data_IF_930416648409
#
_entry.id   IF_930416648409
#
_cell.length_a   1.000
_cell.length_b   1.000
_cell.length_c   1.000
_cell.angle_alpha   90.00
_cell.angle_beta   90.00
_cell.angle_gamma   90.00
#
_symmetry.space_group_name_H-M   'P 1'
#
loop_
_entity.id
_entity.type
_entity.pdbx_description
1 polymer ?
#
# COMPACT_ATOMS: atom_id res chain seq x y z
N UNK A 1 47.47 3.74 27.44
CA UNK A 1 46.91 2.58 26.97
C UNK A 1 45.62 3.29 27.24
N UNK A 2 44.50 4.25 26.32
CA UNK A 2 43.35 4.93 26.55
C UNK A 2 42.85 4.78 25.10
N UNK A 3 41.97 3.57 24.66
CA UNK A 3 41.33 3.13 23.37
C UNK A 3 39.77 3.87 23.00
N UNK A 4 40.21 4.48 22.04
CA UNK A 4 38.88 4.34 21.26
C UNK A 4 37.66 5.44 21.83
N UNK A 5 37.51 6.52 21.39
CA UNK A 5 36.28 7.41 21.15
C UNK A 5 36.01 7.79 19.68
N UNK A 6 36.15 6.84 18.45
CA UNK A 6 36.30 7.72 17.13
C UNK A 6 35.02 6.81 16.28
N UNK A 7 34.43 5.48 16.91
CA UNK A 7 33.41 5.00 15.80
C UNK A 7 31.78 5.28 16.03
N UNK A 8 31.30 5.86 16.80
CA UNK A 8 29.87 6.66 17.08
C UNK A 8 29.44 6.95 15.89
N UNK A 9 30.23 7.81 14.79
CA UNK A 9 29.97 8.19 13.25
C UNK A 9 29.84 7.53 11.93
N UNK A 10 30.81 6.23 12.46
CA UNK A 10 31.16 5.90 11.04
C UNK A 10 29.92 5.18 10.39
N UNK A 11 29.83 5.12 9.05
CA UNK A 11 28.88 5.70 8.27
C UNK A 11 28.45 3.99 7.60
N UNK A 12 27.39 3.28 7.93
CA UNK A 12 27.03 1.80 7.68
C UNK A 12 26.70 1.97 5.95
N UNK A 13 26.92 1.07 5.39
CA UNK A 13 25.49 0.88 4.14
C UNK A 13 24.28 0.36 4.14
N UNK A 14 23.46 0.46 3.58
CA UNK A 14 22.47 -0.02 4.06
C UNK A 14 21.64 -0.38 2.64
N UNK A 15 21.67 -1.59 1.90
CA UNK A 15 20.68 -1.82 1.28
C UNK A 15 19.66 -2.17 0.84
N UNK A 16 18.21 -1.32 0.21
CA UNK A 16 17.10 -1.16 0.15
C UNK A 16 16.06 -1.16 -0.93
N UNK A 17 15.23 -2.02 -1.17
CA UNK A 17 14.14 -1.91 -2.32
C UNK A 17 12.65 -1.90 -2.04
N UNK A 18 12.27 -1.93 -3.30
CA UNK A 18 10.61 -2.11 -2.85
C UNK A 18 10.27 -3.37 -2.95
N UNK A 19 9.02 -3.45 -2.56
CA UNK A 19 8.98 -5.07 -2.47
C UNK A 19 8.52 -5.71 -3.78
N UNK A 20 8.48 -5.45 -5.16
CA UNK A 20 8.64 -6.08 -6.32
C UNK A 20 9.74 -5.85 -6.60
N UNK A 21 10.79 -5.49 -6.21
CA UNK A 21 12.51 -5.04 -6.07
C UNK A 21 12.66 -4.42 -7.77
N UNK A 22 12.08 -3.80 -7.93
CA UNK A 22 12.01 -3.26 -9.38
C UNK A 22 12.86 -2.06 -9.07
N UNK A 23 12.84 -1.36 -8.12
CA UNK A 23 13.70 -0.03 -7.43
C UNK A 23 14.18 -0.76 -6.49
N UNK A 24 15.47 -0.71 -6.31
CA UNK A 24 17.10 -1.33 -5.28
C UNK A 24 17.77 -0.06 -5.55
N UNK A 25 18.22 0.75 -4.07
CA UNK A 25 18.91 1.66 -3.84
C UNK A 25 19.52 1.33 -2.45
N UNK A 26 21.13 2.14 -2.39
CA UNK A 26 22.09 2.02 -0.98
C UNK A 26 21.68 3.11 -0.68
N UNK A 27 22.27 3.55 0.99
CA UNK A 27 22.28 4.54 1.48
C UNK A 27 23.30 4.53 2.95
N UNK A 28 23.82 5.62 2.71
CA UNK A 28 25.17 5.36 3.96
C UNK A 28 24.23 5.88 5.14
N UNK A 29 24.70 5.28 6.28
CA UNK A 29 24.06 6.17 7.61
C UNK A 29 24.78 5.36 8.86
N UNK A 30 24.60 6.04 9.86
CA UNK A 30 24.85 5.75 10.98
C UNK A 30 24.32 4.90 11.48
N UNK A 31 24.77 3.56 12.74
CA UNK A 31 24.07 2.85 13.06
C UNK A 31 22.14 3.09 13.29
N UNK A 32 21.36 2.52 12.55
CA UNK A 32 19.63 2.54 12.89
C UNK A 32 19.46 2.06 14.23
N UNK A 33 19.61 3.25 15.03
CA UNK A 33 19.09 3.02 16.52
C UNK A 33 17.16 3.63 16.50
N UNK A 34 17.05 4.99 15.44
CA UNK A 34 15.52 5.49 16.02
C UNK A 34 15.36 5.88 14.70
N UNK A 35 13.92 5.92 14.36
CA UNK A 35 13.60 6.66 13.30
C UNK A 35 12.24 7.51 13.39
N UNK A 36 12.03 8.30 12.28
CA UNK A 36 10.79 9.51 12.51
C UNK A 36 10.19 8.94 12.43
N UNK A 37 8.96 9.88 12.90
CA UNK A 37 7.32 8.92 12.89
C UNK A 37 6.47 10.30 12.83
N UNK A 38 6.11 10.56 11.70
CA UNK A 38 5.25 11.60 11.66
C UNK A 38 3.83 11.33 11.32
N UNK A 39 3.09 12.04 12.30
CA UNK A 39 1.57 11.68 12.58
C UNK A 39 0.73 12.79 11.70
N UNK A 40 0.86 13.14 10.57
CA UNK A 40 0.58 14.03 9.50
C UNK A 40 -0.39 12.95 8.67
N UNK A 41 -1.80 13.29 8.30
CA UNK A 41 -2.69 12.61 7.66
C UNK A 41 -1.90 11.89 6.27
N UNK A 42 -1.10 11.78 5.48
CA UNK A 42 -0.35 11.12 4.90
C UNK A 42 0.61 10.02 5.33
N UNK A 43 1.79 10.93 6.29
CA UNK A 43 2.82 10.00 6.75
C UNK A 43 1.98 8.81 7.27
N UNK A 44 1.02 9.15 8.34
CA UNK A 44 0.07 7.86 9.04
C UNK A 44 -0.59 7.18 8.33
N UNK A 45 -1.34 7.44 7.11
CA UNK A 45 -1.55 6.68 6.13
C UNK A 45 -0.69 5.85 5.25
N UNK A 46 0.40 6.11 5.13
CA UNK A 46 1.99 5.64 4.47
C UNK A 46 2.30 4.59 5.28
N UNK A 47 2.10 4.61 6.68
CA UNK A 47 2.59 4.33 7.50
C UNK A 47 4.34 4.44 7.67
N UNK A 48 4.65 5.74 7.08
CA UNK A 48 6.29 6.09 7.42
C UNK A 48 6.93 5.88 8.47
N UNK A 49 8.23 5.16 8.35
CA UNK A 49 9.00 5.46 9.13
C UNK A 49 10.46 5.88 8.48
N UNK A 50 11.08 6.95 9.06
CA UNK A 50 11.78 7.93 8.10
C UNK A 50 13.13 7.97 8.84
N UNK A 51 14.27 7.72 8.04
CA UNK A 51 15.52 8.11 8.00
C UNK A 51 16.33 8.81 6.98
N UNK A 52 16.97 9.43 7.50
CA UNK A 52 17.49 10.69 6.43
C UNK A 52 19.08 10.52 6.28
N UNK A 53 19.62 10.29 5.47
CA UNK A 53 20.92 10.68 5.09
C UNK A 53 21.50 12.02 5.44
N UNK A 54 22.82 12.37 6.28
CA UNK A 54 23.03 13.44 6.39
C UNK A 54 23.11 14.70 5.24
N UNK A 55 23.76 13.94 4.07
CA UNK A 55 23.48 14.69 2.39
C UNK A 55 23.37 13.74 1.31
N UNK A 56 22.85 14.66 -0.04
CA UNK A 56 22.41 13.64 -0.64
C UNK A 56 23.25 12.93 -1.21
N UNK A 57 24.22 12.78 -1.42
CA UNK A 57 25.41 12.13 -1.97
C UNK A 57 25.66 10.71 -1.34
N UNK A 58 24.83 10.47 0.26
CA UNK A 58 24.96 9.60 0.75
C UNK A 58 23.87 8.00 0.27
N UNK A 59 23.01 8.53 -0.93
CA UNK A 59 21.90 7.73 -1.20
C UNK A 59 22.62 7.77 -2.61
N UNK A 60 22.16 6.19 -3.05
CA UNK A 60 22.53 6.29 -4.60
C UNK A 60 21.28 4.72 -5.26
N UNK A 61 20.81 4.74 -6.51
CA UNK A 61 20.10 4.22 -6.74
C UNK A 61 21.12 3.51 -7.62
N UNK A 62 20.77 2.20 -7.09
CA UNK A 62 21.49 0.83 -7.91
C UNK A 62 20.73 -0.53 -8.70
N UNK A 63 19.24 -0.23 -8.74
CA UNK A 63 18.87 -0.75 -9.87
C UNK A 63 17.52 0.31 -10.00
N UNK A 64 17.04 0.14 -11.45
CA UNK A 64 15.91 1.07 -11.59
C UNK A 64 16.43 2.45 -11.79
N UNK A 65 15.24 3.11 -11.93
CA UNK A 65 15.79 4.89 -11.74
C UNK A 65 14.33 5.65 -10.68
N UNK A 66 14.93 6.88 -10.91
CA UNK A 66 13.80 7.54 -9.81
C UNK A 66 12.61 7.71 -10.32
N UNK A 67 12.71 7.70 -11.95
CA UNK A 67 11.35 7.88 -12.53
C UNK A 67 10.62 6.72 -12.58
N UNK A 68 10.96 5.71 -12.15
CA UNK A 68 10.05 4.77 -12.71
C UNK A 68 9.34 4.64 -11.19
N UNK A 69 9.39 5.54 -10.07
CA UNK A 69 8.74 5.90 -8.92
C UNK A 69 7.29 6.93 -9.38
N UNK A 70 6.61 6.64 -8.86
CA UNK A 70 5.47 7.55 -8.92
C UNK A 70 5.60 8.34 -7.89
N UNK A 71 5.36 9.78 -8.10
CA UNK A 71 5.19 10.83 -7.37
C UNK A 71 3.96 11.40 -6.47
N UNK A 72 3.68 11.60 -5.08
CA UNK A 72 2.87 11.86 -4.97
C UNK A 72 2.99 13.09 -4.22
N UNK A 73 2.15 14.43 -4.36
CA UNK A 73 2.50 15.68 -3.44
C UNK A 73 1.01 15.92 -3.28
N UNK A 74 0.72 16.92 -2.17
CA UNK A 74 -0.63 17.61 -1.61
C UNK A 74 0.06 19.01 -0.73
N UNK A 75 -1.47 19.77 -0.70
CA UNK A 75 -1.31 20.63 -0.05
C UNK A 75 -0.21 21.86 -0.87
N UNK A 76 0.96 22.37 -0.37
CA UNK A 76 1.66 23.57 -0.15
C UNK A 76 2.84 22.71 -1.33
N UNK A 77 2.81 21.62 -1.75
CA UNK A 77 3.36 20.44 -2.57
C UNK A 77 4.83 21.06 -2.27
N UNK A 78 5.02 20.74 -1.27
CA UNK A 78 6.60 21.15 -0.22
C UNK A 78 7.36 19.32 0.00
N UNK A 79 6.67 18.45 -0.40
CA UNK A 79 6.74 17.14 -0.32
C UNK A 79 6.31 16.04 -1.59
N UNK A 80 7.63 15.71 -1.79
CA UNK A 80 7.29 14.56 -3.13
C UNK A 80 7.33 13.61 -2.45
N UNK A 81 6.34 12.58 -2.15
CA UNK A 81 6.17 11.19 -1.78
C UNK A 81 6.57 10.30 -3.00
N UNK A 82 7.49 9.43 -3.02
CA UNK A 82 8.21 8.56 -4.04
C UNK A 82 7.68 6.96 -3.73
N UNK A 83 6.75 6.32 -4.45
CA UNK A 83 6.20 5.21 -4.64
C UNK A 83 6.24 4.01 -5.44
N UNK A 84 7.00 2.86 -5.15
CA UNK A 84 6.33 1.76 -6.57
C UNK A 84 5.31 1.56 -7.02
N UNK A 85 4.81 1.79 -7.98
CA UNK A 85 3.40 1.95 -8.70
C UNK A 85 2.94 0.76 -8.81
N UNK A 86 3.94 -0.44 -9.09
CA UNK A 86 3.81 -1.75 -8.84
C UNK A 86 3.40 -2.64 -7.71
N UNK A 87 3.91 -1.87 -6.79
CA UNK A 87 3.58 -2.70 -5.43
C UNK A 87 3.30 -2.19 -4.25
N UNK A 88 2.77 -0.65 -4.83
CA UNK A 88 2.76 0.50 -3.64
C UNK A 88 3.52 1.17 -2.62
N UNK A 89 4.67 0.26 -2.37
CA UNK A 89 5.38 0.39 -1.73
C UNK A 89 6.06 1.76 -1.62
N UNK A 90 5.80 2.57 -0.34
CA UNK A 90 6.35 4.21 -0.57
C UNK A 90 7.77 4.20 -0.26
N UNK A 91 8.84 4.24 -0.97
CA UNK A 91 10.30 4.62 -0.52
C UNK A 91 11.17 5.64 -0.11
N UNK A 92 10.78 6.44 -1.04
CA UNK A 92 11.11 8.11 -0.74
C UNK A 92 10.64 9.10 -0.52
N UNK A 93 11.13 10.37 0.19
CA UNK A 93 10.05 11.40 0.55
C UNK A 93 11.10 12.53 0.35
N UNK A 94 11.07 13.31 -0.76
CA UNK A 94 12.13 14.65 -1.23
C UNK A 94 11.37 15.92 -0.51
N UNK A 95 12.52 16.67 0.29
CA UNK A 95 11.56 17.74 1.07
C UNK A 95 12.24 18.96 0.14
N UNK A 96 11.51 19.92 -1.09
CA UNK A 96 11.84 20.80 -1.49
C UNK A 96 12.04 22.03 -0.52
N UNK A 97 13.04 22.97 -0.73
CA UNK A 97 14.01 24.14 0.03
C UNK A 97 14.22 23.63 1.43
N UNK A 98 14.95 22.85 1.43
CA UNK A 98 14.70 21.90 3.23
C UNK A 98 17.17 22.08 2.88
N UNK A 99 17.41 22.03 4.64
CA UNK A 99 18.29 21.72 4.67
C UNK A 99 19.16 20.44 4.02
N UNK A 100 20.31 20.13 3.50
CA UNK A 100 20.42 19.14 2.97
C UNK A 100 20.57 17.72 3.53
N UNK A 101 20.68 17.52 4.46
CA UNK A 101 20.11 16.48 6.27
C UNK A 101 18.51 16.35 6.23
N UNK A 102 18.14 16.87 5.58
CA UNK A 102 16.34 16.61 5.15
C UNK A 102 15.51 16.89 4.03
N UNK A 103 16.70 17.19 2.92
CA UNK A 103 15.98 17.12 1.77
C UNK A 103 15.58 15.37 1.00
N UNK A 104 16.28 14.21 1.44
CA UNK A 104 15.93 12.93 1.25
C UNK A 104 15.75 12.07 2.63
N UNK A 105 14.49 11.17 2.64
CA UNK A 105 14.06 10.52 3.49
C UNK A 105 13.54 9.42 3.00
N UNK A 106 14.43 8.14 3.38
CA UNK A 106 14.26 6.95 3.02
C UNK A 106 13.33 6.37 4.10
N UNK A 107 12.28 5.18 3.68
CA UNK A 107 11.24 4.48 4.21
C UNK A 107 11.91 3.33 5.12
N UNK A 108 12.69 3.24 6.36
CA UNK A 108 13.36 2.13 7.16
C UNK A 108 12.47 0.23 6.41
N UNK A 109 11.28 0.35 7.04
CA UNK A 109 10.67 -0.73 6.14
C UNK A 109 11.06 -0.95 4.77
N UNK A 110 12.31 -0.35 4.00
CA UNK A 110 12.09 -0.73 2.81
C UNK A 110 13.68 -1.08 2.56
N UNK A 111 14.28 -1.00 3.53
CA UNK A 111 15.68 -1.53 4.06
C UNK A 111 15.91 -2.95 4.36
N UNK A 112 16.64 -3.78 3.63
CA UNK A 112 16.99 -4.92 4.06
C UNK A 112 17.36 -5.39 5.72
N UNK A 113 16.86 -6.58 6.10
CA UNK A 113 17.79 -7.18 7.81
C UNK A 113 18.01 -6.27 8.54
N UNK A 114 16.95 -4.68 8.33
CA UNK A 114 16.68 -4.02 9.37
C UNK A 114 15.08 -4.21 10.48
N UNK A 115 15.26 -5.03 11.54
CA UNK A 115 14.23 -5.03 12.74
C UNK A 115 13.54 -3.55 12.77
N UNK A 116 13.11 -3.34 11.93
CA UNK A 116 12.08 -1.87 12.61
C UNK A 116 11.47 -1.79 13.75
N UNK A 117 11.08 -2.79 14.51
CA UNK A 117 9.97 -2.97 15.69
C UNK A 117 11.21 -2.56 16.85
N UNK A 118 12.15 -3.17 16.85
CA UNK A 118 13.11 -2.61 18.41
C UNK A 118 13.83 -1.22 18.10
N UNK A 119 13.59 -0.03 16.84
CA UNK A 119 13.67 0.85 16.70
C UNK A 119 12.77 2.01 17.47
N UNK A 120 14.02 3.16 18.09
CA UNK A 120 13.01 3.56 18.83
C UNK A 120 12.19 4.75 17.85
N UNK A 121 11.08 5.27 18.72
CA UNK A 121 9.88 6.25 17.62
C UNK A 121 10.45 7.53 18.05
N UNK A 122 10.58 8.34 16.88
CA UNK A 122 10.62 9.60 17.00
C UNK A 122 9.70 10.46 16.79
N UNK A 123 9.01 10.88 17.69
CA UNK A 123 7.45 11.34 17.03
C UNK A 123 8.00 12.50 16.79
N UNK A 124 7.10 13.56 15.47
CA UNK A 124 7.44 14.48 14.91
C UNK A 124 5.51 14.94 14.02
N UNK A 125 5.15 16.06 15.28
CA UNK A 125 3.77 16.63 15.02
C UNK A 125 3.74 17.51 13.49
N UNK A 126 3.41 16.53 12.91
CA UNK A 126 3.10 17.17 10.76
C UNK A 126 1.73 17.75 10.97
N UNK A 127 0.59 17.06 11.83
CA UNK A 127 -0.51 17.23 12.04
C UNK A 127 -0.78 18.49 12.42
N UNK A 128 -0.16 19.41 13.17
CA UNK A 128 -0.03 20.80 13.85
C UNK A 128 0.38 22.00 12.56
N UNK A 129 0.68 21.53 11.64
CA UNK A 129 1.44 22.38 10.01
C UNK A 129 0.53 22.50 9.44
N UNK A 130 0.18 23.92 9.17
CA UNK A 130 -0.40 24.46 8.47
C UNK A 130 -0.60 25.15 6.83
N UNK A 131 -1.37 24.32 6.10
CA UNK A 131 -3.17 24.34 6.40
C UNK A 131 -3.24 23.27 6.71
N UNK A 132 -4.23 23.11 7.84
CA UNK A 132 -4.72 21.75 8.21
C UNK A 132 -5.64 20.63 7.69
N UNK A 133 -5.29 19.60 7.06
CA UNK A 133 -5.61 18.37 6.18
C UNK A 133 -6.83 17.96 6.65
N UNK A 134 -7.91 18.82 5.81
CA UNK A 134 -9.23 18.24 5.96
C UNK A 134 -9.93 16.65 5.05
N UNK A 135 -10.59 15.97 5.66
CA UNK A 135 -10.86 14.74 5.09
C UNK A 135 -11.49 15.06 4.49
N UNK A 136 -11.97 14.13 2.98
CA UNK A 136 -13.30 14.52 2.53
C UNK A 136 -14.13 14.00 2.73
N UNK A 137 -15.52 14.41 3.31
CA UNK A 137 -16.82 14.20 3.65
C UNK A 137 -17.23 13.22 2.98
N UNK A 138 -18.06 11.41 3.29
CA UNK A 138 -18.39 10.40 2.72
C UNK A 138 -19.63 10.66 1.49
N UNK A 139 -19.55 10.53 0.63
CA UNK A 139 -20.64 10.45 -0.22
C UNK A 139 -21.31 9.21 -0.98
N UNK A 140 -21.17 8.27 -0.56
CA UNK A 140 -21.25 6.68 -0.90
C UNK A 140 -22.74 6.15 -0.43
N UNK A 141 -23.16 5.25 -0.76
CA UNK A 141 -24.09 4.39 -0.24
C UNK A 141 -23.44 3.67 1.26
N UNK A 142 -24.30 3.97 2.34
CA UNK A 142 -24.11 3.08 3.48
C UNK A 142 -24.11 1.44 3.05
N UNK A 143 -23.28 0.69 3.80
CA UNK A 143 -23.12 -0.59 4.10
C UNK A 143 -24.11 -1.07 4.65
N UNK A 144 -25.09 -2.49 3.44
CA UNK A 144 -26.71 -2.27 4.19
C UNK A 144 -26.58 -3.75 5.23
N UNK A 145 -25.70 -4.30 5.64
CA UNK A 145 -25.72 -5.33 6.51
C UNK A 145 -26.00 -4.80 7.77
N UNK A 146 -26.94 -5.66 8.92
CA UNK A 146 -27.40 -5.44 10.10
C UNK A 146 -26.24 -5.98 11.03
N UNK A 147 -25.63 -5.62 11.69
CA UNK A 147 -24.60 -5.76 12.85
C UNK A 147 -24.98 -4.81 13.93
N UNK A 148 -25.03 -6.04 14.55
CA UNK A 148 -25.08 -5.40 16.43
C UNK A 148 -24.36 -4.44 17.25
N UNK A 149 -24.57 -3.14 17.61
CA UNK A 149 -23.36 -2.32 18.31
C UNK A 149 -22.82 -1.75 16.91
N UNK A 150 -23.41 -1.94 15.56
CA UNK A 150 -22.48 -1.39 14.54
C UNK A 150 -22.74 -0.10 14.15
N UNK A 151 -21.30 0.39 14.20
CA UNK A 151 -20.16 1.91 14.07
C UNK A 151 -20.11 1.44 12.70
N UNK A 152 -20.27 3.39 11.77
CA UNK A 152 -19.54 3.25 10.45
C UNK A 152 -18.39 4.16 10.76
N UNK A 153 -17.73 3.76 10.28
CA UNK A 153 -16.33 3.93 9.61
C UNK A 153 -16.22 4.34 8.41
N UNK A 154 -15.69 5.81 8.02
CA UNK A 154 -15.47 6.11 6.77
C UNK A 154 -14.26 6.82 6.52
N UNK A 155 -13.27 6.58 4.89
CA UNK A 155 -12.48 6.85 5.10
C UNK A 155 -11.90 6.98 3.25
N UNK A 156 -10.99 7.28 2.84
CA UNK A 156 -10.41 7.30 1.33
C UNK A 156 -9.59 8.32 1.04
N UNK A 157 -9.08 8.17 -0.01
CA UNK A 157 -7.49 8.55 -0.49
C UNK A 157 -8.07 10.59 -0.38
N UNK A 158 -6.55 10.97 0.09
CA UNK A 158 -6.54 12.92 -0.10
C UNK A 158 -7.17 13.28 -1.02
N UNK A 159 -7.69 12.93 -2.09
CA UNK A 159 -8.23 13.67 -3.11
C UNK A 159 -9.60 13.54 -3.20
N UNK A 160 -10.34 12.35 -2.33
CA UNK A 160 -11.76 11.90 -2.22
C UNK A 160 -12.40 11.10 -3.74
N UNK A 161 -11.26 10.96 -4.45
CA UNK A 161 -11.63 9.85 -5.41
C UNK A 161 -12.49 8.61 -5.56
N UNK A 162 -11.34 7.88 -4.09
CA UNK A 162 -11.94 7.27 -3.34
C UNK A 162 -12.49 7.04 -2.17
N UNK A 163 -13.78 6.50 -2.01
CA UNK A 163 -14.41 6.58 -0.42
C UNK A 163 -14.76 5.15 -0.34
N UNK A 164 -14.37 5.08 1.27
CA UNK A 164 -14.45 3.47 1.62
C UNK A 164 -15.83 3.79 2.86
N UNK A 165 -16.73 3.10 3.14
CA UNK A 165 -17.41 3.13 4.61
C UNK A 165 -17.70 1.24 4.82
N UNK A 166 -17.36 1.31 5.98
CA UNK A 166 -17.03 -0.08 6.63
C UNK A 166 -17.97 0.13 7.88
N UNK A 167 -18.46 -0.45 7.62
CA UNK A 167 -19.81 -1.00 8.88
C UNK A 167 -19.25 -2.31 9.50
N UNK A 168 -19.20 -2.12 11.16
CA UNK A 168 -18.16 -3.11 12.01
C UNK A 168 -18.70 -2.71 13.05
N UNK A 169 -18.82 -3.88 14.43
CA UNK A 169 -18.28 -3.65 15.25
C UNK A 169 -17.53 -2.46 15.60
N UNK A 170 -17.63 -1.81 16.95
CA UNK A 170 -16.38 -1.18 17.26
C UNK A 170 -15.30 -0.96 17.34
N UNK A 171 -14.47 -0.52 16.66
CA UNK A 171 -13.07 -0.63 16.75
C UNK A 171 -12.64 0.12 17.79
N UNK A 172 -12.96 -0.17 18.79
CA UNK A 172 -11.88 0.90 20.26
C UNK A 172 -11.26 -0.05 20.92
N UNK A 173 -10.66 0.45 22.23
CA UNK A 173 -9.98 0.01 23.51
C UNK A 173 -10.48 -1.21 23.79
N UNK A 174 -11.79 -2.10 23.33
CA UNK A 174 -12.48 -3.37 23.67
C UNK A 174 -12.14 -3.99 22.29
N UNK A 175 -12.21 -4.00 20.92
CA UNK A 175 -11.75 -4.64 19.72
C UNK A 175 -10.61 -5.71 20.23
N UNK A 176 -11.08 -7.06 19.55
CA UNK A 176 -9.89 -7.56 20.09
C UNK A 176 -8.27 -7.35 18.84
N UNK A 177 -7.23 -7.55 19.79
CA UNK A 177 -5.75 -7.34 19.28
C UNK A 177 -5.32 -8.61 18.63
N UNK A 178 -5.90 -9.27 18.81
CA UNK A 178 -4.49 -11.05 18.51
C UNK A 178 -5.60 -11.40 17.09
N UNK A 179 -4.88 -11.70 16.18
CA UNK A 179 -5.43 -12.43 15.27
C UNK A 179 -6.06 -14.11 15.61
N UNK A 180 -6.67 -14.36 14.93
CA UNK A 180 -7.86 -14.14 14.06
C UNK A 180 -9.24 -13.49 14.33
N UNK A 181 -9.32 -12.70 15.39
CA UNK A 181 -10.59 -12.16 16.26
C UNK A 181 -10.33 -10.53 16.52
N UNK A 182 -8.94 -10.15 15.78
CA UNK A 182 -8.78 -8.58 15.96
C UNK A 182 -8.18 -7.82 14.81
N UNK A 183 -7.74 -6.68 15.31
CA UNK A 183 -6.79 -5.97 14.22
C UNK A 183 -5.37 -6.13 14.78
N UNK A 184 -4.33 -6.81 13.96
CA UNK A 184 -3.04 -7.44 13.60
C UNK A 184 -2.29 -6.42 12.78
N UNK A 185 -1.07 -6.30 13.28
CA UNK A 185 -0.27 -5.59 12.99
C UNK A 185 0.54 -7.12 12.41
N UNK A 186 1.09 -7.28 11.10
CA UNK A 186 1.87 -8.44 10.34
C UNK A 186 3.01 -7.64 9.72
N UNK A 187 4.25 -8.22 10.46
CA UNK A 187 5.94 -8.36 9.70
C UNK A 187 6.06 -8.26 8.46
N UNK A 188 4.96 -9.18 7.88
CA UNK A 188 4.97 -9.96 6.52
C UNK A 188 5.74 -8.56 5.40
N UNK A 189 6.71 -9.20 4.76
CA UNK A 189 7.57 -7.95 3.91
C UNK A 189 6.42 -7.04 3.54
N UNK A 190 5.94 -7.22 2.53
CA UNK A 190 4.64 -6.39 2.09
C UNK A 190 3.57 -5.65 2.94
N UNK A 191 3.55 -6.60 4.26
CA UNK A 191 2.58 -5.75 4.77
C UNK A 191 3.44 -4.26 5.81
N UNK A 192 4.90 -4.47 6.08
CA UNK A 192 5.59 -3.70 6.83
C UNK A 192 5.65 -2.74 5.82
N UNK A 193 5.91 -3.03 4.37
CA UNK A 193 6.60 -1.97 3.44
C UNK A 193 5.50 -1.04 2.88
N UNK A 194 4.16 -1.23 3.08
CA UNK A 194 3.36 -0.80 2.93
C UNK A 194 2.43 -0.07 4.22
N UNK A 195 2.85 -0.22 4.94
CA UNK A 195 2.33 0.48 6.44
C UNK A 195 1.21 -0.05 7.14
N UNK A 196 1.08 -1.71 7.05
CA UNK A 196 -0.57 -1.27 6.74
C UNK A 196 -0.51 -2.32 8.03
N UNK A 197 -1.56 -1.42 9.11
CA UNK A 197 -1.92 -1.70 10.45
C UNK A 197 -3.41 -2.77 9.71
N UNK A 198 -3.59 -3.87 9.80
CA UNK A 198 -4.55 -4.77 9.37
C UNK A 198 -5.62 -5.17 10.35
N UNK A 199 -6.98 -4.35 10.59
CA UNK A 199 -8.20 -4.78 10.79
C UNK A 199 -8.77 -6.64 10.05
N UNK A 200 -8.60 -7.43 10.34
CA UNK A 200 -9.14 -8.51 9.14
C UNK A 200 -10.34 -8.47 9.17
N UNK A 201 -10.86 -8.05 8.12
CA UNK A 201 -12.02 -8.18 7.99
C UNK A 201 -11.86 -9.25 6.66
N UNK A 202 -12.30 -10.45 7.26
CA UNK A 202 -12.45 -11.75 7.18
C UNK A 202 -13.83 -11.70 6.10
N UNK A 203 -14.06 -11.45 5.04
CA UNK A 203 -14.85 -11.68 3.89
C UNK A 203 -14.15 -13.08 3.34
N UNK A 204 -14.79 -14.13 3.87
CA UNK A 204 -14.47 -15.87 3.68
C UNK A 204 -14.97 -15.77 2.30
N UNK A 205 -14.66 -15.19 0.76
CA UNK A 205 -15.20 -15.76 -0.31
C UNK A 205 -14.40 -17.27 -0.55
N UNK A 206 -15.35 -18.30 -0.32
CA UNK A 206 -15.04 -19.52 -0.89
C UNK A 206 -14.42 -19.98 -2.15
N UNK A 207 -13.15 -19.99 -1.98
CA UNK A 207 -12.18 -20.62 -2.92
C UNK A 207 -12.52 -21.62 -3.05
N UNK A 208 -13.34 -22.28 -3.54
CA UNK A 208 -13.43 -23.69 -3.67
C UNK A 208 -12.35 -24.27 -4.06
N UNK A 209 -11.12 -25.23 -3.30
CA UNK A 209 -10.75 -25.82 -3.37
C UNK A 209 -10.66 -26.57 -4.78
N UNK A 210 -10.17 -26.54 -5.98
CA UNK A 210 -10.34 -27.33 -6.68
C UNK A 210 -9.42 -28.72 -6.46
N UNK A 211 -9.95 -29.59 -5.58
CA UNK A 211 -8.99 -30.74 -5.46
C UNK A 211 -8.71 -31.65 -7.31
N UNK A 212 -7.31 -31.65 -7.61
CA UNK A 212 -6.92 -32.51 -8.72
C UNK A 212 -7.75 -34.10 -8.76
N UNK A 213 -8.82 -33.97 -9.08
CA UNK A 213 -9.23 -35.46 -8.87
C UNK A 213 -8.10 -36.22 -10.13
N UNK A 214 -7.53 -36.87 -9.28
CA UNK A 214 -6.60 -37.77 -10.38
C UNK A 214 -7.58 -38.88 -10.51
N UNK A 215 -7.90 -39.09 -11.62
CA UNK A 215 -8.67 -40.31 -12.00
C UNK A 215 -7.84 -40.79 -13.23
N UNK A 216 -7.30 -42.13 -13.65
CA UNK A 216 -6.82 -42.42 -15.04
C UNK A 216 -8.05 -42.69 -15.81
N UNK A 217 -7.76 -42.16 -17.17
CA UNK A 217 -8.20 -43.47 -18.68
C UNK A 217 -6.69 -43.34 -19.24
N UNK A 218 -6.32 -44.48 -19.13
CA UNK A 218 -5.04 -45.17 -20.24
C UNK A 218 -5.01 -45.11 -21.52
N UNK A 219 -4.78 -44.43 -22.45
CA UNK A 219 -4.29 -45.05 -23.63
C UNK A 219 -5.09 -44.70 -24.87
N UNK A 220 -4.85 -43.85 -26.05
CA UNK A 220 -4.16 -44.39 -27.37
C UNK A 220 -3.07 -43.83 -27.70
N UNK A 221 -2.13 -44.53 -28.68
CA UNK A 221 -0.87 -44.22 -29.05
C UNK A 221 -1.04 -43.38 -30.92
N UNK A 222 -0.27 -42.28 -30.66
CA UNK A 222 0.39 -42.44 -32.50
C UNK A 222 -0.28 -41.65 -33.36
N UNK A 223 -0.52 -40.72 -33.76
CA UNK A 223 1.05 -41.09 -35.44
C UNK A 223 0.74 -39.02 -35.57
N UNK A 224 2.34 -38.91 -36.19
CA UNK A 224 2.94 -37.63 -37.15
C UNK A 224 1.97 -37.54 -38.29
N UNK A 225 2.33 -36.52 -38.68
CA UNK A 225 1.93 -35.98 -39.85
C UNK A 225 2.03 -34.13 -39.88
N UNK A 226 2.78 -33.45 -40.70
CA UNK A 226 3.14 -32.30 -40.90
C UNK A 226 2.62 -31.39 -41.53
N UNK A 227 2.58 -30.45 -41.26
CA UNK A 227 1.85 -29.01 -42.34
C UNK A 227 1.61 -27.82 -41.97
N UNK A 228 2.48 -27.21 -42.40
CA UNK A 228 1.94 -25.70 -42.65
C UNK A 228 1.08 -24.99 -42.67
N UNK A 229 0.53 -24.13 -41.96
CA UNK A 229 -1.00 -23.25 -41.99
C UNK A 229 -1.76 -22.52 -41.16
N UNK A 230 -0.70 -21.48 -41.71
CA UNK A 230 -1.94 -19.87 -41.07
C UNK A 230 -2.26 -19.75 -39.76
N UNK A 231 -1.43 -18.30 -38.89
CA UNK A 231 -1.83 -18.00 -37.76
C UNK A 231 -3.52 -17.21 -38.31
N UNK A 232 -4.01 -17.29 -37.23
CA UNK A 232 -5.76 -16.91 -37.41
C UNK A 232 -5.10 -15.46 -36.54
N UNK A 233 -5.72 -14.40 -37.22
CA UNK A 233 -5.80 -13.11 -36.46
C UNK A 233 -6.36 -12.86 -35.35
N UNK A 234 -6.19 -12.28 -34.34
CA UNK A 234 -6.70 -11.58 -32.69
C UNK A 234 -7.91 -10.90 -33.19
N UNK A 235 -9.08 -11.63 -32.97
CA UNK A 235 -10.26 -10.62 -32.84
C UNK A 235 -11.17 -11.88 -31.56
N UNK A 236 -11.84 -10.97 -30.89
CA UNK A 236 -12.97 -10.78 -30.06
C UNK A 236 -12.46 -12.24 -28.90
N UNK A 237 -12.05 -11.80 -28.27
CA UNK A 237 -12.85 -13.00 -26.59
C UNK A 237 -13.64 -11.65 -25.69
N UNK A 238 -14.60 -11.74 -26.16
CA UNK A 238 -15.65 -10.99 -25.17
C UNK A 238 -16.29 -11.88 -24.03
N UNK A 239 -15.27 -12.06 -23.21
CA UNK A 239 -16.35 -13.05 -21.97
C UNK A 239 -17.38 -12.24 -21.38
N UNK A 240 -18.60 -12.71 -21.80
CA UNK A 240 -19.68 -12.55 -21.21
C UNK A 240 -20.38 -13.23 -20.23
N UNK A 241 -19.73 -13.05 -18.54
CA UNK A 241 -20.01 -13.66 -17.87
C UNK A 241 -21.50 -13.51 -17.38
N UNK A 242 -22.87 -14.86 -17.92
CA UNK A 242 -23.62 -14.60 -17.05
C UNK A 242 -23.42 -15.03 -15.66
N UNK A 243 -23.93 -14.80 -14.41
CA UNK A 243 -24.20 -15.86 -13.70
C UNK A 243 -25.79 -15.95 -13.28
N UNK A 244 -25.96 -16.72 -13.64
CA UNK A 244 -27.05 -17.34 -13.37
C UNK A 244 -26.93 -18.67 -11.85
N UNK A 245 -27.90 -17.74 -10.55
CA UNK A 245 -27.86 -17.96 -9.46
C UNK A 245 -28.68 -19.53 -9.50
N UNK A 246 -28.33 -20.49 -9.45
CA UNK A 246 -28.93 -21.74 -9.18
C UNK A 246 -29.31 -21.70 -7.07
N UNK A 247 -30.23 -22.00 -7.12
CA UNK A 247 -30.45 -21.95 -5.66
C UNK A 247 -30.25 -23.27 -5.10
N UNK A 248 -29.24 -23.92 -4.11
CA UNK A 248 -29.22 -25.07 -3.48
C UNK A 248 -28.87 -24.30 -1.74
N UNK A 249 -30.31 -24.92 -1.23
CA UNK A 249 -30.28 -24.67 0.38
C UNK A 249 -29.04 -25.64 1.07
N UNK A 250 -28.74 -24.60 2.16
CA UNK A 250 -27.73 -24.97 2.89
C UNK A 250 -26.73 -24.24 4.18
N UNK A 251 -28.28 -23.88 5.20
CA UNK A 251 -28.08 -22.81 5.38
C UNK A 251 -26.63 -23.09 7.24
N UNK A 252 -25.80 -22.45 7.06
CA UNK A 252 -24.79 -22.09 8.13
C UNK A 252 -25.06 -21.22 7.76
N UNK A 253 -25.58 -20.07 8.46
CA UNK A 253 -25.71 -18.60 8.80
C UNK A 253 -24.16 -18.24 9.59
N UNK A 254 -23.42 -18.13 9.25
CA UNK A 254 -22.63 -17.23 10.84
C UNK A 254 -22.99 -16.01 10.40
N UNK A 255 -23.19 -14.64 11.37
CA UNK A 255 -23.58 -13.28 11.51
C UNK A 255 -22.27 -12.81 10.50
N UNK A 256 -22.82 -12.03 9.33
CA UNK A 256 -21.95 -11.27 8.95
C UNK A 256 -20.87 -10.00 10.16
N UNK A 257 -20.03 -10.34 9.88
CA UNK A 257 -19.39 -9.28 11.30
C UNK A 257 -18.97 -7.68 10.87
N UNK A 258 -18.79 -7.78 9.33
CA UNK A 258 -18.22 -6.75 8.77
C UNK A 258 -19.19 -6.65 7.33
N UNK A 259 -19.11 -5.14 7.21
CA UNK A 259 -19.74 -5.08 5.54
C UNK A 259 -19.12 -3.75 5.42
N UNK A 260 -18.65 -3.79 4.15
CA UNK A 260 -17.73 -2.61 2.94
C UNK A 260 -18.79 -2.17 1.60
N UNK A 261 -18.86 -0.84 1.82
CA UNK A 261 -19.07 -0.51 0.33
C UNK A 261 -17.80 0.25 0.13
N UNK A 262 -17.48 0.58 -1.27
CA UNK A 262 -16.66 1.27 -1.95
C UNK A 262 -16.72 2.15 -3.35
N UNK A 263 -16.84 3.26 -2.83
CA UNK A 263 -17.30 4.29 -4.14
C UNK A 263 -16.13 4.71 -4.54
N UNK A 264 -15.50 4.40 -5.92
CA UNK A 264 -15.03 4.90 -6.94
C UNK A 264 -15.60 5.78 -7.81
N UNK A 265 -15.20 7.03 -7.83
CA UNK A 265 -15.59 8.03 -9.38
C UNK A 265 -14.31 7.92 -9.74
N UNK A 266 -14.75 8.34 -11.37
CA UNK A 266 -13.64 8.66 -12.25
C UNK A 266 -12.87 9.84 -12.11
N UNK A 267 -11.68 9.52 -12.35
CA UNK A 267 -10.92 10.70 -12.22
C UNK A 267 -11.19 12.64 -12.68
N UNK A 268 -12.20 12.33 -14.06
CA UNK A 268 -13.28 13.02 -14.77
C UNK A 268 -14.39 13.86 -14.31
N UNK A 269 -15.02 13.37 -13.08
CA UNK A 269 -15.89 13.52 -12.11
C UNK A 269 -15.78 14.19 -11.31
N UNK A 270 -14.07 14.59 -10.58
CA UNK A 270 -13.74 15.12 -9.49
C UNK A 270 -12.95 16.44 -9.79
N UNK A 271 -13.49 17.47 -10.55
CA UNK A 271 -12.71 18.74 -10.29
C UNK A 271 -13.81 19.82 -10.08
N UNK A 272 -13.70 19.72 -8.79
CA UNK A 272 -14.29 21.01 -8.07
C UNK A 272 -13.51 22.28 -8.78
N UNK A 273 -14.36 23.03 -9.72
CA UNK A 273 -13.80 24.80 -9.95
C UNK A 273 -13.30 25.07 -8.77
N UNK A 274 -11.92 25.31 -9.24
CA UNK A 274 -11.15 25.81 -8.09
C UNK A 274 -9.75 25.27 -7.98
N UNK A 275 -8.61 24.57 -9.18
CA UNK A 275 -7.82 24.88 -9.30
C UNK A 275 -6.82 25.46 -10.46
N UNK A 276 -6.10 26.28 -10.15
CA UNK A 276 -5.27 27.54 -10.72
C UNK A 276 -4.44 26.40 -11.26
N UNK A 277 -4.34 26.56 -12.88
CA UNK A 277 -3.54 25.68 -13.60
C UNK A 277 -3.37 24.08 -14.01
N UNK A 278 -4.92 24.16 -14.62
CA UNK A 278 -5.05 23.75 -15.75
C UNK A 278 -4.07 22.76 -16.96
N UNK A 279 -3.46 21.33 -15.70
CA UNK A 279 -3.22 20.29 -16.45
C UNK A 279 -4.27 19.35 -16.33
N UNK A 280 -5.04 18.63 -17.02
CA UNK A 280 -5.54 17.59 -17.36
C UNK A 280 -5.00 16.22 -16.44
N UNK A 281 -5.75 15.28 -15.18
CA UNK A 281 -5.07 14.16 -15.54
C UNK A 281 -4.87 13.04 -16.36
N UNK A 282 -3.37 13.17 -17.23
CA UNK A 282 -3.01 12.39 -17.61
C UNK A 282 -3.95 10.83 -17.78
N UNK A 283 -4.73 10.39 -18.41
CA UNK A 283 -4.94 8.66 -18.20
C UNK A 283 -3.59 7.96 -18.02
N UNK A 284 -3.52 7.14 -17.40
CA UNK A 284 -2.64 6.49 -17.30
C UNK A 284 -3.05 5.36 -18.55
N UNK A 285 -3.11 5.38 -19.73
CA UNK A 285 -2.89 3.72 -20.90
C UNK A 285 -2.18 3.18 -20.64
N UNK A 286 -1.62 1.86 -20.25
CA UNK A 286 -1.42 0.72 -19.84
C UNK A 286 -0.49 0.42 -21.43
#
# INVERSE_FOLDING_TARGET
>A
MSDNNTDQNALKTYRGNCHCGAFVYEVRLPEIKSVWECNCSLCYKKGYLLVMPSSPDQFRIVKGSEEILATYSFNQKKAKHKFCPTCGTSVLRYLWDAPDFMKIAVNAHTIQDLDTWSLERKPFDGASRPPPYEPPTYTGPRPTAQIEGGKLYTGGCHCGAVQLALLSRSIDATFPDTFPEGAGECNCSICERVGHRQPQITTRTLRRRRRPLLTGASHCISTHTSGFGRVPNRSSCTATTKISAGTRSGAHSWPSRFATSVVSRSPTELCPRGWPNGTPCRKISG
#
